data_IF_502821880575
#
_entry.id   IF_502821880575
#
_cell.length_a   1.000
_cell.length_b   1.000
_cell.length_c   1.000
_cell.angle_alpha   90.00
_cell.angle_beta   90.00
_cell.angle_gamma   90.00
#
_symmetry.space_group_name_H-M   'P 1'
#
loop_
_entity.id
_entity.type
_entity.pdbx_description
1 polymer ?
#
# COMPACT_ATOMS: atom_id res chain seq x y z
N UNK A 1 -1.27 -12.66 -3.01
CA UNK A 1 -1.37 -11.29 -1.63
C UNK A 1 -2.42 -11.89 -1.54
N UNK A 2 -3.85 -11.86 -2.20
CA UNK A 2 -5.39 -12.15 -1.74
C UNK A 2 -6.41 -13.14 -1.77
N UNK A 3 -5.67 -14.31 -2.27
CA UNK A 3 -6.41 -15.44 -1.58
C UNK A 3 -5.66 -16.72 -0.11
N UNK A 4 -4.58 -16.69 -0.49
CA UNK A 4 -3.82 -17.16 0.64
C UNK A 4 -3.31 -16.89 2.12
N UNK A 5 -4.07 -15.27 2.46
CA UNK A 5 -3.15 -14.74 3.27
C UNK A 5 -4.79 -14.02 4.06
N UNK A 6 -5.08 -14.30 5.11
CA UNK A 6 -6.06 -13.70 5.77
C UNK A 6 -6.08 -12.46 6.57
N UNK A 7 -6.31 -11.48 6.17
CA UNK A 7 -5.92 -10.21 6.74
C UNK A 7 -6.95 -9.80 7.21
N UNK A 8 -7.88 -10.43 7.81
CA UNK A 8 -9.00 -9.81 8.59
C UNK A 8 -9.11 -11.20 9.51
N UNK A 9 -7.86 -11.68 9.86
CA UNK A 9 -7.69 -13.21 10.90
C UNK A 9 -7.32 -12.28 12.10
N UNK A 10 -8.75 -12.13 12.98
CA UNK A 10 -8.97 -11.13 14.12
C UNK A 10 -7.77 -11.96 15.05
N UNK A 11 -6.54 -11.62 15.51
CA UNK A 11 -5.60 -11.82 16.43
C UNK A 11 -5.76 -10.93 17.47
N UNK A 12 -6.12 -9.63 17.09
CA UNK A 12 -6.15 -8.10 18.20
C UNK A 12 -7.40 -8.08 19.00
N UNK A 13 -7.27 -8.14 19.79
CA UNK A 13 -8.27 -7.74 20.82
C UNK A 13 -8.64 -6.94 21.24
N UNK A 14 -9.23 -5.48 19.72
CA UNK A 14 -9.56 -4.22 19.63
C UNK A 14 -10.43 -4.10 18.70
N UNK A 15 -11.82 -3.63 19.03
CA UNK A 15 -13.14 -3.57 18.14
C UNK A 15 -13.62 -2.63 17.91
N UNK A 16 -11.96 -1.83 17.66
CA UNK A 16 -12.07 -0.75 16.39
C UNK A 16 -11.28 -0.24 15.75
N UNK A 17 -10.52 -1.53 14.98
CA UNK A 17 -9.86 -1.09 13.48
C UNK A 17 -10.45 -1.11 12.86
N UNK A 18 -10.63 -0.39 11.45
CA UNK A 18 -10.62 -0.52 10.16
C UNK A 18 -10.33 -1.79 9.41
N UNK A 19 -11.40 -2.62 8.89
CA UNK A 19 -11.33 -3.93 8.51
C UNK A 19 -10.06 -3.68 7.76
N UNK A 20 -9.16 -5.09 7.99
CA UNK A 20 -7.47 -4.80 7.47
C UNK A 20 -7.75 -5.54 6.17
N UNK A 21 -7.58 -4.83 5.12
CA UNK A 21 -7.46 -5.59 3.24
C UNK A 21 -6.58 -5.25 2.49
N UNK A 22 -6.14 -6.57 1.99
CA UNK A 22 -5.29 -6.29 0.94
C UNK A 22 -5.88 -6.00 -0.38
N UNK A 23 -5.58 -4.89 -1.17
CA UNK A 23 -6.09 -4.56 -2.46
C UNK A 23 -4.67 -5.22 -3.64
N UNK A 24 -5.57 -5.35 -4.94
CA UNK A 24 -4.57 -5.29 -5.77
C UNK A 24 -3.97 -3.74 -6.28
N UNK A 25 -3.72 -2.69 -6.14
CA UNK A 25 -3.92 -1.27 -6.64
C UNK A 25 -3.37 -1.61 -8.37
N UNK A 26 -2.20 -1.93 -8.57
CA UNK A 26 -1.57 -1.45 -10.24
C UNK A 26 -1.05 -3.14 -10.15
N UNK A 27 -1.40 -3.72 -11.67
CA UNK A 27 -0.67 -4.91 -12.61
C UNK A 27 -0.40 -3.81 -13.61
N UNK A 28 1.09 -4.14 -14.45
CA UNK A 28 1.19 -4.05 -15.63
C UNK A 28 2.81 -4.81 -16.00
N UNK A 29 3.29 -4.39 -17.27
CA UNK A 29 4.42 -4.11 -17.51
C UNK A 29 5.13 -2.93 -17.33
N UNK A 30 6.70 -3.14 -17.09
CA UNK A 30 7.65 -2.03 -17.37
C UNK A 30 8.67 -2.46 -18.15
N UNK A 31 9.37 -1.76 -18.51
CA UNK A 31 10.50 -1.32 -19.47
C UNK A 31 11.74 -1.89 -18.26
N UNK A 32 12.08 -1.59 -17.47
CA UNK A 32 13.46 -2.21 -16.91
C UNK A 32 12.50 -2.83 -15.50
N UNK A 33 13.04 -3.33 -14.18
CA UNK A 33 12.77 -4.15 -12.65
C UNK A 33 13.64 -2.91 -12.53
N UNK A 34 12.76 -1.63 -11.63
CA UNK A 34 13.58 -0.25 -10.42
C UNK A 34 14.16 -0.85 -9.07
N UNK A 35 13.44 -2.48 -8.57
CA UNK A 35 14.07 -2.34 -7.39
C UNK A 35 14.90 -3.60 -7.48
N UNK A 36 16.34 -4.09 -6.80
CA UNK A 36 16.40 -5.18 -6.71
C UNK A 36 16.17 -6.26 -5.88
N UNK A 37 16.30 -6.24 -4.33
CA UNK A 37 15.63 -7.37 -3.53
C UNK A 37 14.06 -6.45 -2.86
N UNK A 38 13.48 -7.19 -2.45
CA UNK A 38 12.24 -7.06 -1.45
C UNK A 38 12.80 -6.42 -0.41
N UNK A 39 13.00 -5.07 0.44
CA UNK A 39 13.33 -4.82 1.55
C UNK A 39 12.16 -3.95 1.85
N UNK A 40 11.97 -4.38 3.18
CA UNK A 40 10.77 -4.02 4.14
C UNK A 40 10.97 -2.43 4.94
N UNK A 41 10.98 -1.44 4.66
CA UNK A 41 11.06 0.15 5.25
C UNK A 41 9.80 0.76 5.77
N UNK A 42 10.37 1.00 7.31
CA UNK A 42 8.99 2.13 7.48
C UNK A 42 9.32 3.53 7.27
N UNK A 43 8.50 3.74 6.74
CA UNK A 43 8.58 5.65 6.86
C UNK A 43 7.45 6.00 7.77
N UNK A 44 7.53 6.72 8.74
CA UNK A 44 6.54 7.51 9.56
C UNK A 44 5.53 8.85 8.80
N UNK A 45 6.50 9.09 7.82
CA UNK A 45 5.52 10.58 6.95
C UNK A 45 5.71 9.83 5.42
N UNK A 46 4.47 9.97 5.08
CA UNK A 46 4.26 9.85 3.96
C UNK A 46 5.19 10.54 2.68
N UNK A 47 5.53 11.79 2.49
CA UNK A 47 6.76 12.23 1.99
C UNK A 47 7.91 11.37 2.26
N UNK A 48 8.44 10.85 2.89
CA UNK A 48 9.90 10.10 3.33
C UNK A 48 9.30 9.11 2.28
N UNK A 49 8.22 8.19 2.19
CA UNK A 49 7.86 7.03 1.51
C UNK A 49 8.02 7.34 -0.07
N UNK A 50 7.54 8.67 -0.55
CA UNK A 50 7.06 9.19 -1.94
C UNK A 50 8.70 9.49 -2.28
N UNK A 51 9.74 10.42 -1.48
CA UNK A 51 10.73 10.35 -1.49
C UNK A 51 11.71 8.82 -2.07
N UNK A 52 11.56 7.73 -1.43
CA UNK A 52 12.27 6.83 -1.06
C UNK A 52 12.08 6.26 -2.88
N UNK A 53 10.72 5.95 -2.95
CA UNK A 53 9.82 5.59 -4.56
C UNK A 53 10.47 6.58 -5.83
N UNK A 54 10.25 7.86 -5.50
CA UNK A 54 10.83 8.61 -6.48
C UNK A 54 12.69 8.42 -6.93
N UNK A 55 13.58 8.08 -5.42
CA UNK A 55 14.71 7.56 -6.16
C UNK A 55 15.08 6.57 -6.96
N UNK A 56 14.04 5.38 -7.46
CA UNK A 56 13.78 4.59 -7.68
C UNK A 56 13.11 4.92 -9.21
N UNK A 57 12.79 5.88 -9.55
CA UNK A 57 11.68 6.67 -10.70
C UNK A 57 10.89 5.63 -10.44
N UNK A 58 10.00 5.80 -9.20
CA UNK A 58 8.74 4.81 -9.35
C UNK A 58 7.45 5.38 -8.51
N UNK A 59 7.88 6.77 -8.27
CA UNK A 59 6.80 7.69 -7.11
C UNK A 59 5.09 6.73 -7.72
N UNK A 60 4.80 7.19 -8.82
CA UNK A 60 3.51 7.08 -8.92
C UNK A 60 3.17 5.69 -8.49
N UNK A 61 3.79 4.74 -8.41
CA UNK A 61 2.96 3.76 -7.73
C UNK A 61 2.59 4.11 -6.10
N UNK A 62 3.86 4.93 -5.26
CA UNK A 62 2.82 4.93 -4.42
C UNK A 62 1.94 6.05 -3.99
N UNK A 63 2.20 6.72 -5.27
CA UNK A 63 0.78 7.91 -5.38
C UNK A 63 -0.48 7.61 -5.71
N UNK A 64 -0.22 6.29 -6.24
CA UNK A 64 -1.79 5.86 -7.20
C UNK A 64 -2.08 4.98 -5.95
N UNK A 65 -1.17 4.25 -5.23
CA UNK A 65 -1.59 3.25 -3.73
C UNK A 65 -2.65 4.06 -2.59
N UNK A 66 -1.61 5.49 -2.04
CA UNK A 66 -1.82 6.61 -1.82
C UNK A 66 -2.87 6.96 -1.92
N UNK A 67 -3.71 7.87 -3.22
CA UNK A 67 -4.86 8.18 -3.52
C UNK A 67 -6.15 6.94 -3.60
N UNK A 68 -5.92 6.16 -3.42
CA UNK A 68 -6.92 4.95 -3.49
C UNK A 68 -6.94 4.64 -2.14
N UNK A 69 -6.51 4.79 -1.36
CA UNK A 69 -6.37 4.21 0.31
C UNK A 69 -7.24 5.72 0.75
N UNK A 70 -6.76 6.99 -0.27
CA UNK A 70 -7.57 8.66 0.59
C UNK A 70 -9.27 8.03 -0.04
N UNK A 71 -9.43 7.93 -1.22
CA UNK A 71 -10.64 7.31 -1.72
C UNK A 71 -11.23 6.80 -1.16
N UNK A 72 -10.94 5.41 -1.27
CA UNK A 72 -11.55 4.06 -0.05
C UNK A 72 -12.18 4.71 1.36
N UNK A 73 -11.05 5.69 2.10
CA UNK A 73 -11.58 5.98 3.57
C UNK A 73 -12.75 7.31 3.09
N UNK A 74 -13.10 7.84 1.90
CA UNK A 74 -13.97 8.55 1.61
C UNK A 74 -15.82 8.08 2.19
N UNK A 75 -15.13 6.89 0.92
CA UNK A 75 -16.18 6.27 0.39
C UNK A 75 -17.31 5.74 1.47
N UNK A 76 -16.36 4.97 2.66
CA UNK A 76 -16.85 4.37 4.50
C UNK A 76 -17.36 5.17 4.99
N UNK A 77 -18.04 6.72 4.67
CA UNK A 77 -18.07 8.18 5.40
C UNK A 77 -19.15 8.52 4.95
N UNK A 78 -20.40 7.84 3.58
CA UNK A 78 -21.52 8.40 3.77
C UNK A 78 -22.03 6.80 3.74
#
# INVERSE_FOLDING_TARGET
>A
MLHRIKWDDEKSESKEKPTNRCVLVWEGLVKKRSFGEIKFKSCPLEKLAREHFQKHGVEHYWDMAYSSAVFDQSEEID
#
